data_IF_132206525455
#
_entry.id   IF_132206525455
#
_cell.length_a   1.000
_cell.length_b   1.000
_cell.length_c   1.000
_cell.angle_alpha   90.00
_cell.angle_beta   90.00
_cell.angle_gamma   90.00
#
_symmetry.space_group_name_H-M   'P 1'
#
loop_
_entity.id
_entity.type
_entity.pdbx_description
1 polymer ?
#
# COMPACT_ATOMS: atom_id res chain seq x y z
N UNK A 1 -5.18 -39.66 -17.57
CA UNK A 1 -5.07 -38.45 -18.52
C UNK A 1 -6.01 -37.61 -18.58
N UNK A 2 -7.09 -37.98 -18.50
CA UNK A 2 -8.38 -37.17 -18.90
C UNK A 2 -8.45 -36.40 -17.77
N UNK A 3 -8.44 -36.20 -16.48
CA UNK A 3 -8.32 -35.30 -15.55
C UNK A 3 -7.25 -34.21 -15.56
N UNK A 4 -5.97 -34.52 -15.70
CA UNK A 4 -5.29 -33.63 -15.98
C UNK A 4 -5.57 -32.64 -17.82
N UNK A 5 -5.85 -33.50 -18.20
CA UNK A 5 -6.32 -32.42 -19.50
C UNK A 5 -7.81 -31.17 -18.72
N UNK A 6 -8.44 -32.18 -18.04
CA UNK A 6 -9.99 -30.98 -17.64
C UNK A 6 -9.42 -30.12 -16.87
N UNK A 7 -8.30 -30.31 -15.90
CA UNK A 7 -7.42 -29.75 -14.86
C UNK A 7 -6.83 -28.41 -15.96
N UNK A 8 -6.10 -28.91 -16.70
CA UNK A 8 -5.35 -27.72 -17.72
C UNK A 8 -6.30 -26.68 -18.39
N UNK A 9 -7.44 -27.20 -18.92
CA UNK A 9 -8.56 -26.50 -19.48
C UNK A 9 -9.12 -25.69 -18.47
N UNK A 10 -9.63 -25.97 -17.31
CA UNK A 10 -9.51 -25.13 -16.24
C UNK A 10 -9.28 -23.76 -15.98
N UNK A 11 -7.45 -24.60 -15.64
CA UNK A 11 -6.74 -23.65 -15.69
C UNK A 11 -6.74 -22.63 -16.36
N UNK A 12 -7.02 -22.72 -17.43
CA UNK A 12 -6.62 -21.94 -18.69
C UNK A 12 -8.24 -21.03 -18.84
N UNK A 13 -9.00 -21.94 -18.54
CA UNK A 13 -10.33 -20.36 -18.87
C UNK A 13 -10.84 -20.03 -17.76
N UNK A 14 -9.61 -20.30 -16.49
CA UNK A 14 -9.85 -19.39 -15.47
C UNK A 14 -9.12 -17.94 -15.62
N UNK A 15 -7.78 -18.07 -16.09
CA UNK A 15 -6.91 -17.45 -16.42
C UNK A 15 -7.20 -16.37 -17.33
N UNK A 16 -8.14 -16.72 -18.66
CA UNK A 16 -8.55 -16.04 -19.60
C UNK A 16 -9.65 -15.46 -19.00
N UNK A 17 -10.58 -15.83 -18.06
CA UNK A 17 -11.68 -14.77 -17.16
C UNK A 17 -10.91 -14.01 -16.43
N UNK A 18 -9.66 -14.16 -15.95
CA UNK A 18 -9.28 -13.10 -15.25
C UNK A 18 -8.31 -11.68 -16.32
N UNK A 19 -7.86 -12.15 -17.17
CA UNK A 19 -7.72 -11.35 -18.54
C UNK A 19 -8.40 -10.67 -18.77
N UNK A 20 -10.00 -10.93 -19.23
CA UNK A 20 -10.94 -10.02 -19.99
C UNK A 20 -11.58 -9.52 -18.83
N UNK A 21 -11.69 -9.62 -17.53
CA UNK A 21 -11.99 -8.67 -16.35
C UNK A 21 -10.79 -7.55 -16.29
N UNK A 22 -9.41 -7.94 -16.44
CA UNK A 22 -8.67 -6.84 -16.45
C UNK A 22 -8.73 -5.79 -17.48
N UNK A 23 -9.04 -6.49 -18.44
CA UNK A 23 -9.40 -5.07 -19.92
C UNK A 23 -10.71 -4.68 -19.86
N UNK A 24 -11.42 -5.23 -19.18
CA UNK A 24 -13.18 -4.41 -18.94
C UNK A 24 -12.56 -3.07 -17.73
N UNK A 25 -11.80 -3.87 -16.80
CA UNK A 25 -11.25 -2.51 -15.63
C UNK A 25 -10.77 -1.65 -16.04
N UNK A 26 -9.82 -2.09 -17.19
CA UNK A 26 -9.05 -0.78 -17.57
C UNK A 26 -9.87 -0.02 -18.59
N UNK A 27 -10.65 -0.61 -19.44
CA UNK A 27 -11.48 0.29 -20.59
C UNK A 27 -12.19 1.16 -19.16
N UNK A 28 -13.27 0.44 -18.10
CA UNK A 28 -14.41 1.34 -17.98
C UNK A 28 -13.34 2.51 -16.75
N UNK A 29 -12.45 2.40 -16.72
CA UNK A 29 -11.35 3.18 -16.05
C UNK A 29 -11.23 4.58 -16.69
N UNK A 30 -10.91 4.22 -18.15
CA UNK A 30 -10.30 5.41 -19.37
C UNK A 30 -11.57 5.62 -19.26
N UNK A 31 -12.85 5.18 -19.63
CA UNK A 31 -14.13 5.58 -19.79
C UNK A 31 -15.09 6.58 -19.17
N UNK A 32 -14.77 6.29 -17.78
CA UNK A 32 -14.77 7.19 -16.22
C UNK A 32 -14.19 8.15 -16.77
N UNK A 33 -12.67 8.12 -16.52
CA UNK A 33 -11.98 9.29 -16.70
C UNK A 33 -11.77 10.61 -17.72
N UNK A 34 -12.77 10.20 -18.89
CA UNK A 34 -12.73 11.09 -20.09
C UNK A 34 -13.63 11.66 -19.38
N UNK A 35 -15.28 11.48 -19.12
CA UNK A 35 -16.14 12.54 -18.10
C UNK A 35 -15.44 13.11 -17.18
N UNK A 36 -14.74 12.86 -16.03
CA UNK A 36 -14.33 13.63 -15.37
C UNK A 36 -13.32 14.71 -15.45
N UNK A 37 -12.29 14.56 -16.44
CA UNK A 37 -11.69 15.41 -16.68
C UNK A 37 -12.51 16.65 -18.20
N UNK A 38 -13.81 16.20 -18.20
CA UNK A 38 -14.57 17.28 -19.31
C UNK A 38 -15.19 17.77 -18.57
N UNK A 39 -15.83 17.30 -17.33
CA UNK A 39 -16.60 18.32 -16.16
C UNK A 39 -15.80 19.13 -15.69
N UNK A 40 -14.65 18.64 -15.26
CA UNK A 40 -13.44 19.03 -14.90
C UNK A 40 -13.47 20.86 -15.67
N UNK A 41 -13.29 20.83 -17.15
CA UNK A 41 -13.01 21.91 -17.80
C UNK A 41 -14.11 22.54 -17.89
N UNK A 42 -14.86 22.10 -18.15
CA UNK A 42 -16.46 22.76 -18.18
C UNK A 42 -16.73 23.37 -16.55
N UNK A 43 -16.35 23.19 -15.37
CA UNK A 43 -16.39 24.05 -14.29
C UNK A 43 -15.13 24.97 -13.98
N UNK A 44 -14.02 24.88 -14.51
CA UNK A 44 -12.81 25.97 -14.90
C UNK A 44 -13.40 27.07 -15.49
N UNK A 45 -14.33 26.57 -16.83
CA UNK A 45 -14.42 27.84 -18.03
C UNK A 45 -16.14 28.60 -17.50
N UNK A 46 -16.82 27.66 -16.53
CA UNK A 46 -18.22 28.31 -16.16
C UNK A 46 -18.10 29.68 -15.30
N UNK A 47 -18.37 30.66 -15.19
CA UNK A 47 -18.83 31.91 -14.05
C UNK A 47 -19.08 31.64 -13.10
N UNK A 48 -18.43 30.92 -12.00
CA UNK A 48 -18.90 30.48 -10.56
C UNK A 48 -18.09 31.13 -9.70
N UNK A 49 -18.71 31.47 -8.49
CA UNK A 49 -18.37 31.88 -7.55
C UNK A 49 -16.78 30.43 -7.09
N UNK A 50 -15.89 31.47 -6.95
CA UNK A 50 -15.07 30.83 -5.97
C UNK A 50 -14.87 29.58 -4.88
N UNK A 51 -15.75 29.79 -4.31
CA UNK A 51 -16.09 28.69 -3.07
C UNK A 51 -16.66 27.37 -3.94
N UNK A 52 -18.10 27.90 -4.81
CA UNK A 52 -18.78 26.76 -5.65
C UNK A 52 -17.79 25.84 -6.30
N UNK A 53 -16.92 26.49 -7.44
CA UNK A 53 -15.99 26.12 -8.45
C UNK A 53 -15.06 24.87 -7.45
N UNK A 54 -14.75 25.45 -6.66
CA UNK A 54 -13.89 24.57 -5.79
C UNK A 54 -14.40 23.28 -5.03
N UNK A 55 -15.27 23.61 -4.30
CA UNK A 55 -16.35 22.40 -4.22
C UNK A 55 -16.25 21.75 -5.09
N UNK A 56 -16.61 21.63 -6.13
CA UNK A 56 -16.73 20.91 -7.79
C UNK A 56 -15.36 19.99 -8.06
N UNK A 57 -14.83 21.29 -7.60
CA UNK A 57 -13.02 20.59 -8.14
C UNK A 57 -12.79 19.41 -7.06
N UNK A 58 -12.98 19.53 -5.85
CA UNK A 58 -13.09 18.28 -5.08
C UNK A 58 -13.32 17.09 -5.01
N UNK A 59 -14.90 17.63 -5.86
CA UNK A 59 -15.47 16.50 -5.51
C UNK A 59 -15.20 15.55 -6.69
N UNK A 60 -14.57 15.88 -8.21
CA UNK A 60 -14.04 15.77 -9.20
C UNK A 60 -12.85 14.86 -8.93
N UNK A 61 -12.15 15.40 -8.26
CA UNK A 61 -10.46 14.91 -7.73
C UNK A 61 -10.80 13.50 -6.51
N UNK A 62 -12.31 13.71 -5.70
CA UNK A 62 -12.54 12.13 -5.29
C UNK A 62 -13.05 11.57 -6.14
N UNK A 63 -14.05 11.59 -7.24
CA UNK A 63 -14.01 10.45 -7.96
C UNK A 63 -12.75 10.17 -8.48
N UNK A 64 -12.13 10.59 -9.39
CA UNK A 64 -10.92 10.47 -9.77
C UNK A 64 -10.00 9.62 -8.86
N UNK A 65 -10.17 9.83 -7.86
CA UNK A 65 -9.33 9.05 -6.36
C UNK A 65 -10.23 7.59 -6.22
N UNK A 66 -11.43 7.59 -6.01
CA UNK A 66 -12.37 6.46 -6.00
C UNK A 66 -12.30 5.47 -7.34
N UNK A 67 -12.02 5.75 -8.33
CA UNK A 67 -11.96 5.18 -9.69
C UNK A 67 -10.52 4.58 -9.61
N UNK A 68 -9.46 5.45 -9.48
CA UNK A 68 -7.93 4.50 -9.57
C UNK A 68 -8.05 3.29 -8.14
N UNK A 69 -8.64 3.78 -7.47
CA UNK A 69 -8.54 3.07 -5.96
C UNK A 69 -9.38 1.75 -6.55
N UNK A 70 -10.34 1.59 -7.08
CA UNK A 70 -10.81 0.57 -7.34
C UNK A 70 -10.50 -0.48 -8.64
N UNK A 71 -9.59 0.65 -9.76
CA UNK A 71 -8.71 -0.19 -10.65
C UNK A 71 -7.89 -1.10 -9.62
N UNK A 72 -6.91 0.15 -9.02
CA UNK A 72 -5.70 -0.72 -8.22
C UNK A 72 -6.25 -1.68 -7.42
N UNK A 73 -7.62 -1.78 -7.13
CA UNK A 73 -8.18 -3.13 -6.26
C UNK A 73 -8.11 -4.09 -6.83
N UNK A 74 -8.88 -3.89 -7.98
CA UNK A 74 -9.31 -5.26 -9.42
C UNK A 74 -8.42 -6.09 -9.95
N UNK A 75 -7.16 -4.78 -10.32
CA UNK A 75 -6.01 -5.26 -10.94
C UNK A 75 -5.27 -6.57 -10.12
N UNK A 76 -5.07 -7.85 -10.63
CA UNK A 76 -3.90 -8.74 -10.36
C UNK A 76 -2.47 -8.07 -11.42
N UNK A 77 -1.74 -7.78 -10.49
CA UNK A 77 -0.49 -8.11 -10.73
C UNK A 77 0.15 -9.70 -10.91
N UNK A 78 0.60 -10.15 -12.14
CA UNK A 78 1.00 -11.65 -12.60
C UNK A 78 2.60 -11.60 -12.29
N UNK A 79 2.72 -10.70 -12.01
CA UNK A 79 4.49 -10.04 -11.80
C UNK A 79 5.08 -10.71 -10.62
N UNK A 80 6.04 -12.25 -10.88
CA UNK A 80 6.42 -12.74 -9.46
C UNK A 80 7.15 -12.31 -8.73
N UNK A 81 6.51 -12.36 -7.38
CA UNK A 81 7.25 -11.95 -5.94
C UNK A 81 8.95 -11.68 -5.99
N UNK A 82 9.33 -10.53 -5.51
CA UNK A 82 10.39 -10.36 -5.91
C UNK A 82 11.09 -10.43 -3.97
N UNK A 83 12.38 -10.38 -3.88
CA UNK A 83 13.09 -10.43 -2.30
C UNK A 83 13.48 -8.63 -1.99
N UNK A 84 12.29 -8.13 -1.31
CA UNK A 84 12.65 -6.70 -0.75
C UNK A 84 12.57 -6.70 0.39
N UNK A 85 13.61 -5.72 0.77
CA UNK A 85 13.52 -5.25 1.91
C UNK A 85 12.94 -4.36 2.16
N UNK A 86 12.26 -4.82 3.68
CA UNK A 86 10.60 -3.93 3.77
C UNK A 86 11.24 -2.88 4.45
N UNK A 87 12.24 -2.47 5.90
CA UNK A 87 12.39 -1.59 5.80
C UNK A 87 12.60 -0.26 4.80
N UNK A 88 14.05 -0.55 3.95
CA UNK A 88 13.74 0.34 2.73
C UNK A 88 12.37 0.73 1.78
N UNK A 89 11.82 -0.19 1.40
CA UNK A 89 10.45 0.48 0.67
C UNK A 89 9.71 1.02 1.64
N UNK A 90 9.49 0.37 3.44
CA UNK A 90 8.52 1.50 4.03
C UNK A 90 9.03 2.88 4.47
N UNK A 91 10.26 2.91 4.51
CA UNK A 91 10.95 4.69 4.96
C UNK A 91 11.29 5.40 3.14
N UNK A 92 11.26 4.62 2.37
CA UNK A 92 11.05 5.42 0.55
C UNK A 92 9.41 5.96 0.80
N UNK A 93 8.42 5.34 0.99
CA UNK A 93 7.16 4.88 1.34
C UNK A 93 6.84 6.22 2.13
N UNK A 94 7.01 6.42 3.21
CA UNK A 94 7.16 7.53 4.14
C UNK A 94 7.70 8.44 4.05
N UNK A 95 8.99 8.72 3.08
CA UNK A 95 9.45 10.14 2.69
C UNK A 95 8.89 10.48 1.70
N UNK A 96 7.89 9.81 0.70
CA UNK A 96 7.22 10.03 -0.25
C UNK A 96 5.77 10.74 -0.01
N UNK A 97 5.50 10.77 1.32
CA UNK A 97 3.93 11.23 1.66
C UNK A 97 4.19 12.63 1.80
N UNK A 98 4.41 13.42 2.55
CA UNK A 98 4.85 14.18 2.39
C UNK A 98 4.14 14.57 3.93
N UNK A 99 3.72 14.05 4.45
CA UNK A 99 2.94 14.17 5.72
C UNK A 99 3.69 15.02 7.01
N UNK A 100 5.10 14.72 6.55
CA UNK A 100 6.38 15.62 7.88
C UNK A 100 6.03 17.23 7.08
N UNK A 101 5.58 17.57 6.18
CA UNK A 101 5.49 18.80 6.03
C UNK A 101 4.29 19.82 7.04
N UNK A 102 3.21 18.94 7.16
CA UNK A 102 2.42 19.70 7.79
C UNK A 102 2.78 19.74 9.21
N UNK A 103 2.40 20.97 10.10
CA UNK A 103 3.40 21.16 11.77
C UNK A 103 2.19 20.00 12.50
N UNK A 104 0.67 20.16 11.76
CA UNK A 104 -0.07 19.64 12.45
C UNK A 104 0.19 17.88 12.82
N UNK A 105 0.96 16.90 12.15
CA UNK A 105 1.10 15.98 12.01
C UNK A 105 2.21 15.48 12.77
N UNK A 106 2.42 14.65 13.54
CA UNK A 106 3.79 13.98 14.15
C UNK A 106 3.97 12.33 13.15
N UNK A 107 4.74 12.31 12.54
CA UNK A 107 5.26 10.83 11.98
C UNK A 107 6.16 10.18 12.57
N UNK A 108 6.14 9.30 13.53
CA UNK A 108 7.40 8.72 13.98
C UNK A 108 7.34 7.62 13.54
N UNK A 109 8.61 7.39 13.36
CA UNK A 109 9.02 5.55 12.95
C UNK A 109 10.11 5.07 13.20
N UNK A 110 10.44 3.72 13.82
CA UNK A 110 10.74 2.84 14.02
C UNK A 110 11.65 1.75 13.11
N UNK A 111 11.91 1.95 11.54
CA UNK A 111 12.24 0.90 10.58
C UNK A 111 13.69 0.25 10.94
N UNK A 112 13.34 -1.38 10.70
CA UNK A 112 14.38 -2.40 10.85
C UNK A 112 14.80 -2.16 9.33
N UNK A 113 16.12 -2.34 9.42
CA UNK A 113 16.47 -2.65 7.84
C UNK A 113 17.70 -4.06 7.13
N UNK A 114 17.04 -5.07 8.18
CA UNK A 114 17.57 -6.38 7.81
C UNK A 114 15.87 -7.41 7.73
N UNK A 115 14.78 -6.24 7.45
CA UNK A 115 13.90 -7.32 7.04
C UNK A 115 13.63 -7.88 5.64
N UNK A 116 13.58 -8.92 5.40
CA UNK A 116 13.13 -9.07 4.07
C UNK A 116 12.03 -10.34 3.83
N UNK A 117 10.78 -10.22 2.86
CA UNK A 117 9.97 -10.81 2.60
C UNK A 117 10.27 -10.56 0.67
N UNK A 118 8.95 -11.72 0.71
CA UNK A 118 8.86 -11.78 -0.70
C UNK A 118 7.78 -11.05 -1.40
N UNK A 119 7.68 -10.21 -1.94
CA UNK A 119 6.48 -9.00 -2.13
C UNK A 119 7.15 -8.17 -3.27
N UNK A 120 6.04 -7.24 -3.66
CA UNK A 120 6.25 -6.32 -5.21
C UNK A 120 6.64 -4.71 -4.26
N UNK A 121 7.69 -4.35 -4.29
CA UNK A 121 7.89 -2.69 -3.71
C UNK A 121 7.14 -1.94 -4.25
N UNK A 122 6.31 -1.76 -5.03
CA UNK A 122 5.28 -0.87 -5.24
C UNK A 122 4.06 -0.82 -4.64
N UNK A 123 3.52 -2.33 -4.70
CA UNK A 123 2.51 -3.15 -3.79
C UNK A 123 3.02 -2.78 -2.16
N UNK A 124 4.02 -2.74 -1.56
CA UNK A 124 4.20 -2.69 -0.23
C UNK A 124 4.29 -1.08 0.05
N UNK A 125 5.01 -0.03 -1.18
CA UNK A 125 4.44 1.23 -0.58
C UNK A 125 3.19 1.95 -0.93
N UNK A 126 2.30 1.09 -1.65
CA UNK A 126 0.77 1.32 -2.02
C UNK A 126 0.38 1.18 -0.26
N UNK A 127 0.58 -0.49 0.33
CA UNK A 127 0.07 -0.36 1.55
C UNK A 127 0.62 0.57 2.63
N UNK A 128 1.92 1.16 2.82
CA UNK A 128 1.91 2.29 3.10
C UNK A 128 1.17 3.06 3.02
N UNK A 129 1.15 3.79 1.66
CA UNK A 129 0.61 5.16 1.47
C UNK A 129 -1.30 4.88 2.04
N UNK A 130 -2.03 3.87 1.52
CA UNK A 130 -3.38 3.53 2.03
C UNK A 130 -3.23 3.93 3.57
N UNK A 131 -2.60 3.24 4.11
CA UNK A 131 -2.50 3.15 5.82
C UNK A 131 -2.28 4.48 6.39
N UNK A 132 -1.01 5.43 5.47
CA UNK A 132 -1.21 6.75 5.74
C UNK A 132 -2.32 7.81 5.41
N UNK A 133 -2.99 7.62 4.59
CA UNK A 133 -4.33 8.34 3.85
C UNK A 133 -5.32 7.84 5.26
N UNK A 134 -5.31 6.47 5.33
CA UNK A 134 -6.52 6.46 6.47
C UNK A 134 -6.14 6.71 7.76
N UNK A 135 -5.08 7.28 8.28
CA UNK A 135 -4.45 7.68 9.70
C UNK A 135 -4.86 9.38 9.39
N UNK A 136 -4.87 10.04 8.47
CA UNK A 136 -4.34 11.34 7.81
C UNK A 136 -6.30 11.61 8.29
N UNK A 137 -7.37 10.44 8.11
CA UNK A 137 -8.88 10.99 7.96
C UNK A 137 -9.12 10.90 9.03
N UNK A 138 -9.04 9.66 9.84
CA UNK A 138 -9.96 9.01 10.67
C UNK A 138 -9.12 9.24 12.32
N UNK A 139 -7.47 9.22 11.61
CA UNK A 139 -6.22 8.99 12.84
C UNK A 139 -5.85 10.61 14.08
N UNK A 140 -6.77 11.62 13.99
CA UNK A 140 -7.01 12.43 14.59
C UNK A 140 -7.31 12.31 15.67
N UNK A 141 -7.07 13.26 17.19
CA UNK A 141 -7.45 13.03 17.78
C UNK A 141 -8.35 14.12 18.15
N UNK A 142 -9.00 14.18 19.42
CA UNK A 142 -10.12 15.35 19.74
C UNK A 142 -9.17 16.86 19.50
N UNK A 143 -8.64 16.96 20.20
CA UNK A 143 -7.65 18.07 19.80
C UNK A 143 -6.80 18.73 18.43
N UNK A 144 -7.64 17.38 17.60
CA UNK A 144 -7.10 17.73 15.56
C UNK A 144 -5.52 17.80 15.48
N UNK A 145 -4.50 17.03 16.73
CA UNK A 145 -3.86 16.44 16.22
C UNK A 145 -3.63 15.44 15.27
N UNK A 146 -2.68 14.95 14.56
CA UNK A 146 -2.48 13.59 14.07
C UNK A 146 -1.32 12.74 14.33
N UNK A 147 -1.35 11.90 15.54
CA UNK A 147 0.25 10.69 15.78
C UNK A 147 -0.41 9.81 14.90
N UNK A 148 1.16 9.57 14.27
CA UNK A 148 0.94 8.13 13.55
C UNK A 148 2.46 7.52 13.86
N UNK A 149 2.72 6.56 14.72
CA UNK A 149 3.64 5.74 14.08
C UNK A 149 3.82 4.11 13.50
N UNK A 150 5.18 4.40 12.90
CA UNK A 150 5.09 3.14 11.67
C UNK A 150 6.26 2.28 11.80
N UNK A 151 5.96 1.25 12.25
CA UNK A 151 7.09 0.07 12.80
C UNK A 151 7.26 -0.92 11.39
N UNK A 152 8.29 -1.07 11.64
CA UNK A 152 8.87 -2.77 10.67
C UNK A 152 9.91 -3.77 11.82
N UNK A 153 9.62 -4.46 11.94
CA UNK A 153 10.43 -5.33 12.52
C UNK A 153 10.03 -7.03 12.48
N UNK A 154 10.35 -7.78 13.44
CA UNK A 154 10.58 -9.20 13.30
C UNK A 154 9.50 -9.97 14.73
N UNK A 155 8.38 -10.64 14.71
CA UNK A 155 8.09 -11.37 15.63
C UNK A 155 7.33 -12.32 15.46
N UNK A 156 8.00 -13.73 16.29
CA UNK A 156 6.99 -14.74 15.91
C UNK A 156 7.61 -15.30 14.73
N UNK A 157 8.88 -15.44 14.19
CA UNK A 157 9.35 -16.01 13.06
C UNK A 157 8.60 -15.58 11.72
N UNK A 158 8.10 -14.14 11.39
CA UNK A 158 7.35 -13.59 11.17
C UNK A 158 7.81 -11.68 10.60
N UNK A 159 8.30 -11.04 9.65
CA UNK A 159 8.14 -10.39 9.54
C UNK A 159 7.01 -9.05 9.34
N UNK A 160 6.52 -7.76 10.12
CA UNK A 160 6.13 -7.23 10.64
C UNK A 160 6.30 -5.43 9.92
N UNK A 161 5.07 -4.86 9.95
CA UNK A 161 4.96 -3.75 9.20
C UNK A 161 3.34 -3.30 9.93
N UNK A 162 3.74 -2.29 10.85
CA UNK A 162 2.58 -1.54 11.58
C UNK A 162 2.69 -0.50 11.54
N UNK A 163 1.29 -0.05 11.41
CA UNK A 163 0.96 1.69 11.64
C UNK A 163 -0.03 1.47 12.87
N UNK A 164 0.21 2.68 13.64
CA UNK A 164 -0.61 2.92 14.84
C UNK A 164 -1.21 4.66 14.79
N UNK A 165 -2.46 4.79 15.15
CA UNK A 165 -2.67 6.23 15.26
C UNK A 165 -3.44 6.57 16.34
N UNK A 166 -3.83 8.06 16.70
CA UNK A 166 -4.31 7.99 18.26
C UNK A 166 -6.01 8.63 17.66
N UNK A 167 -6.79 8.22 16.85
CA UNK A 167 -7.93 8.57 16.54
C UNK A 167 -8.76 7.84 17.11
N UNK A 168 -10.10 7.73 16.78
CA UNK A 168 -11.33 7.35 17.52
C UNK A 168 -11.02 5.61 17.71
N UNK A 169 -10.30 5.54 16.64
CA UNK A 169 -9.83 3.18 16.53
C UNK A 169 -11.80 2.80 15.66
N UNK A 170 -11.42 1.57 15.84
CA UNK A 170 -12.60 0.80 14.95
C UNK A 170 -13.21 -0.11 16.18
N UNK A 171 -14.21 -0.44 16.25
CA UNK A 171 -14.81 -1.11 17.56
C UNK A 171 -14.64 -2.67 17.11
N UNK A 172 -14.31 -3.43 18.29
CA UNK A 172 -13.84 -4.94 17.83
C UNK A 172 -14.27 -5.90 16.88
N UNK A 173 -16.12 -5.24 16.76
CA UNK A 173 -16.98 -6.30 16.43
C UNK A 173 -16.91 -5.77 14.46
N UNK A 174 -16.34 -4.65 14.31
CA UNK A 174 -16.05 -4.19 13.25
C UNK A 174 -15.25 -4.58 12.45
N UNK A 175 -13.95 -4.97 13.38
CA UNK A 175 -12.39 -5.23 12.69
C UNK A 175 -12.56 -5.92 11.10
N UNK A 176 -13.39 -7.19 11.19
CA UNK A 176 -13.43 -7.78 10.22
C UNK A 176 -13.74 -7.17 9.02
N UNK A 177 -15.05 -6.59 8.96
CA UNK A 177 -16.00 -6.02 8.29
C UNK A 177 -15.24 -5.05 7.35
N UNK A 178 -14.13 -4.61 8.38
CA UNK A 178 -13.81 -2.81 7.47
C UNK A 178 -12.82 -3.26 7.10
N UNK A 179 -12.42 -4.72 6.58
CA UNK A 179 -11.04 -5.40 5.81
C UNK A 179 -11.98 -5.76 4.64
N UNK A 180 -13.34 -5.98 4.30
CA UNK A 180 -14.03 -5.79 2.85
C UNK A 180 -14.03 -4.78 1.84
N UNK A 181 -14.10 -5.61 0.81
CA UNK A 181 -14.44 -3.91 0.23
C UNK A 181 -15.92 -3.34 0.14
N UNK A 182 -15.90 -1.95 0.01
CA UNK A 182 -16.55 -0.97 0.27
C UNK A 182 -17.51 -0.98 1.41
N UNK A 183 -16.70 -1.79 2.50
CA UNK A 183 -17.51 -1.68 3.57
C UNK A 183 -16.66 -0.39 4.72
N UNK A 184 -17.44 0.12 5.16
CA UNK A 184 -17.56 0.91 6.32
C UNK A 184 -17.53 1.20 7.35
N UNK A 185 -17.32 1.21 8.44
CA UNK A 185 -17.09 1.66 10.33
C UNK A 185 -18.51 2.90 10.32
N UNK A 186 -19.82 2.03 11.38
CA UNK A 186 -20.63 2.90 11.13
C UNK A 186 -20.17 4.47 11.51
N UNK A 187 -19.10 4.82 12.15
CA UNK A 187 -18.81 6.37 12.43
C UNK A 187 -18.19 6.66 11.33
N UNK A 188 -17.27 6.08 10.37
CA UNK A 188 -16.84 6.74 8.98
C UNK A 188 -17.76 6.70 7.67
N UNK A 189 -19.38 6.76 7.99
CA UNK A 189 -20.44 6.80 7.25
C UNK A 189 -21.22 8.56 7.71
N UNK A 190 -20.81 8.91 8.56
CA UNK A 190 -21.76 10.13 9.14
C UNK A 190 -20.38 11.79 8.98
N UNK A 191 -19.74 11.34 8.77
CA UNK A 191 -18.36 12.19 8.11
C UNK A 191 -17.27 12.51 7.33
N UNK A 192 -16.88 11.38 7.09
CA UNK A 192 -16.04 11.11 5.94
C UNK A 192 -16.16 10.66 4.31
N UNK A 193 -15.95 11.26 3.50
CA UNK A 193 -15.22 10.81 2.05
C UNK A 193 -14.85 9.99 1.81
N UNK A 194 -14.98 8.85 1.70
CA UNK A 194 -13.87 7.69 1.81
C UNK A 194 -14.80 6.37 0.80
N UNK A 195 -13.43 5.54 -0.09
CA UNK A 195 -13.78 4.59 -1.23
C UNK A 195 -14.60 3.58 -0.32
N UNK A 196 -14.27 3.09 0.87
CA UNK A 196 -14.14 1.56 2.19
C UNK A 196 -13.03 1.08 1.19
N UNK A 197 -12.01 1.22 0.27
CA UNK A 197 -11.18 0.37 -0.30
C UNK A 197 -10.29 -0.14 -0.10
N UNK A 198 -10.20 1.16 1.25
CA UNK A 198 -8.13 1.11 1.83
C UNK A 198 -7.62 0.18 2.57
N UNK A 199 -8.49 -0.69 3.60
CA UNK A 199 -7.79 -1.58 4.18
C UNK A 199 -8.60 -3.17 3.34
N UNK A 200 -8.98 -2.88 2.03
CA UNK A 200 -9.29 -3.86 2.02
C UNK A 200 -8.34 -3.89 0.79
N UNK A 201 -8.06 -2.93 -0.05
CA UNK A 201 -6.24 -3.15 -0.72
C UNK A 201 -5.45 -3.85 0.32
N UNK A 202 -5.14 -3.03 1.55
CA UNK A 202 -4.16 -3.80 2.87
C UNK A 202 -4.02 -5.09 2.78
N UNK A 203 -5.50 -5.62 2.98
CA UNK A 203 -5.99 -6.98 2.97
C UNK A 203 -5.67 -7.68 1.59
N UNK A 204 -5.95 -7.60 0.83
CA UNK A 204 -5.65 -7.68 -0.77
C UNK A 204 -4.24 -8.09 -0.81
N UNK A 205 -3.22 -7.06 -0.78
CA UNK A 205 -1.77 -7.17 -1.38
C UNK A 205 -1.21 -7.72 -0.07
N UNK A 206 -1.44 -7.57 1.25
CA UNK A 206 -0.60 -8.86 2.58
C UNK A 206 -0.90 -10.10 1.98
N UNK A 207 -2.37 -10.63 1.83
CA UNK A 207 -2.63 -12.06 1.83
C UNK A 207 -1.80 -12.56 0.25
N UNK A 208 -1.64 -12.14 -0.89
CA UNK A 208 -0.73 -11.97 -2.06
C UNK A 208 0.42 -12.07 -1.92
N UNK A 209 0.94 -11.83 -0.80
CA UNK A 209 2.71 -12.04 -0.10
C UNK A 209 2.45 -13.15 0.99
N UNK A 210 1.67 -13.67 0.59
CA UNK A 210 1.16 -14.88 2.03
C UNK A 210 1.43 -14.17 3.25
N UNK A 211 1.08 -12.75 3.24
CA UNK A 211 0.45 -12.20 4.84
C UNK A 211 -0.95 -12.17 5.30
N UNK A 212 -0.63 -11.62 6.57
CA UNK A 212 -1.88 -11.62 7.17
C UNK A 212 -2.45 -10.33 8.03
N UNK A 213 -3.33 -9.42 7.91
CA UNK A 213 -3.63 -7.72 8.14
C UNK A 213 -4.18 -8.63 9.75
N UNK A 214 -4.06 -7.76 10.71
CA UNK A 214 -4.85 -7.35 11.86
C UNK A 214 -5.03 -6.61 12.32
N UNK A 215 -6.38 -5.81 12.77
CA UNK A 215 -6.34 -4.77 13.21
C UNK A 215 -6.40 -5.27 15.38
N UNK A 216 -6.13 -3.71 15.51
CA UNK A 216 -5.82 -3.65 17.04
C UNK A 216 -6.37 -2.61 17.50
N UNK A 217 -7.09 -2.20 18.74
CA UNK A 217 -7.65 -0.95 19.25
C UNK A 217 -5.82 -0.35 20.10
N UNK A 218 -5.42 0.69 19.46
CA UNK A 218 -4.17 1.39 20.26
C UNK A 218 -4.94 1.65 21.65
N UNK A 219 -3.77 2.08 22.49
CA UNK A 219 -3.47 2.84 23.93
C UNK A 219 -3.09 4.39 23.58
N UNK A 220 -4.09 4.69 24.54
CA UNK A 220 -5.29 4.68 24.99
C UNK A 220 -6.59 4.67 24.27
N UNK A 221 -6.29 5.18 23.00
CA UNK A 221 -7.11 5.36 21.92
C UNK A 221 -7.01 5.42 20.66
N UNK A 222 -7.10 4.61 19.21
CA UNK A 222 -6.78 4.98 18.22
C UNK A 222 -6.88 3.51 17.47
N UNK A 223 -6.17 3.45 16.23
CA UNK A 223 -6.26 1.81 15.57
C UNK A 223 -4.95 1.62 15.34
N UNK A 224 -4.21 0.17 15.10
CA UNK A 224 -3.29 0.03 15.24
C UNK A 224 -3.87 -1.04 14.17
N UNK A 225 -2.91 -0.81 12.67
CA UNK A 225 -3.25 -2.19 11.65
C UNK A 225 -1.94 -2.58 11.51
N UNK A 226 -1.75 -3.88 11.58
CA UNK A 226 -0.64 -4.76 11.94
C UNK A 226 -0.38 -5.63 10.55
N UNK A 227 0.34 -5.79 10.12
CA UNK A 227 0.75 -6.64 9.04
C UNK A 227 1.82 -7.64 9.01
N UNK A 228 1.79 -8.99 9.33
CA UNK A 228 2.96 -10.12 9.23
C UNK A 228 2.43 -10.70 8.20
N UNK A 229 3.77 -10.97 7.60
CA UNK A 229 4.48 -11.71 6.36
C UNK A 229 5.59 -12.84 7.07
N UNK A 230 5.74 -13.82 6.01
CA UNK A 230 6.44 -14.70 6.20
C UNK A 230 8.16 -14.00 5.79
N UNK A 231 8.91 -14.03 6.60
CA UNK A 231 10.18 -14.08 6.43
C UNK A 231 11.00 -14.69 5.97
N UNK A 232 11.68 -13.82 4.74
CA UNK A 232 12.70 -14.33 3.38
C UNK A 232 14.09 -14.20 3.93
N UNK A 233 14.77 -14.57 3.52
CA UNK A 233 16.47 -14.87 3.74
C UNK A 233 16.93 -13.93 3.10
N UNK A 234 18.06 -13.19 3.49
CA UNK A 234 18.49 -11.65 3.26
C UNK A 234 19.47 -12.40 2.06
N UNK A 235 19.19 -11.40 1.10
CA UNK A 235 20.61 -11.93 0.09
C UNK A 235 21.82 -12.20 0.45
N UNK A 236 22.43 -13.80 -0.03
CA UNK A 236 23.47 -13.60 0.34
C UNK A 236 24.79 -12.82 -0.13
N UNK A 237 25.38 -12.37 0.92
CA UNK A 237 26.59 -11.68 0.57
C UNK A 237 27.62 -11.77 -0.66
N UNK A 238 27.33 -10.98 -1.41
CA UNK A 238 28.68 -11.66 -2.74
C UNK A 238 30.07 -11.93 -2.11
N UNK A 239 30.44 -13.36 -2.06
CA UNK A 239 31.74 -14.05 -1.69
C UNK A 239 32.92 -12.76 -2.12
N UNK A 240 33.18 -12.44 -1.30
CA UNK A 240 34.39 -11.58 -1.63
C UNK A 240 35.20 -11.99 -2.52
N UNK A 241 35.75 -11.24 -3.31
CA UNK A 241 36.83 -11.53 -4.56
C UNK A 241 38.38 -11.92 -3.53
N UNK A 242 38.32 -13.14 -3.17
CA UNK A 242 39.79 -13.31 -2.90
C UNK A 242 40.64 -12.44 -2.87
N UNK A 243 41.43 -12.09 -1.58
CA UNK A 243 42.45 -11.41 -1.85
C UNK A 243 43.84 -11.84 -2.78
N UNK A 244 43.65 -13.28 -3.10
CA UNK A 244 44.74 -13.42 -3.75
C UNK A 244 45.52 -12.98 -5.21
N UNK A 245 44.67 -11.98 -5.50
CA UNK A 245 45.07 -11.44 -7.33
C UNK A 245 45.80 -10.25 -7.27
N UNK A 246 46.13 -9.75 -5.76
CA UNK A 246 47.03 -8.60 -5.48
C UNK A 246 48.54 -9.04 -5.43
N UNK A 247 48.91 -10.02 -5.06
CA UNK A 247 50.15 -10.06 -4.59
C UNK A 247 51.24 -11.21 -5.45
N UNK A 248 50.77 -10.89 -6.67
CA UNK A 248 51.44 -11.79 -7.77
C UNK A 248 51.88 -10.65 -9.46
N UNK A 249 51.69 -9.46 -8.58
CA UNK A 249 52.08 -7.80 -9.77
C UNK A 249 53.14 -7.51 -9.25
N UNK A 250 53.34 -7.81 -7.72
CA UNK A 250 54.72 -6.96 -7.23
C UNK A 250 56.46 -6.80 -7.55
N UNK A 251 56.31 -8.70 -9.05
CA UNK A 251 57.91 -8.84 -9.13
C UNK A 251 58.55 -8.49 -10.07
N UNK A 252 58.11 -7.77 -11.15
CA UNK A 252 58.98 -7.40 -12.39
C UNK A 252 59.36 -6.05 -12.11
N UNK A 253 60.88 -5.31 -12.13
CA UNK A 253 60.86 -4.41 -12.87
C UNK A 253 61.89 -3.92 -11.53
N UNK A 254 63.18 -4.58 -11.70
CA UNK A 254 64.62 -3.89 -11.24
C UNK A 254 65.76 -4.70 -11.60
N UNK A 255 66.10 -4.41 -12.62
CA UNK A 255 67.61 -4.87 -12.78
C UNK A 255 67.64 -4.25 -14.78
N UNK A 256 68.57 -3.45 -14.61
CA UNK A 256 69.25 -3.02 -16.17
C UNK A 256 69.09 -1.51 -16.21
#
# INVERSE_FOLDING_TARGET
REVNKSFNIMVKDLSRIEEDRELLLAGVSHDLRTPITRLRLEVELADLPEDSRNAMVQDMEQMENIVNQFLGYARRSNTPLELVNLGEVVASAIGASRMQEDPSVSLDSVIRKDVYIMAHPAEIARVVQNLLVNASKYGRDPDGKLEIFVNTGMQGGRAILSVADRGEGIPEAEMERVLRPFERGERARTGSTGSGLGLAIVDRIARRSDGQVKLHTNNPKGLVVEIRFPLASPPKAPKGRDEADLSAKGDQKISA
#
